data_IF_812453817367
#
_entry.id   IF_812453817367
#
_cell.length_a   1.000
_cell.length_b   1.000
_cell.length_c   1.000
_cell.angle_alpha   90.00
_cell.angle_beta   90.00
_cell.angle_gamma   90.00
#
_symmetry.space_group_name_H-M   'P 1'
#
loop_
_entity.id
_entity.type
_entity.pdbx_description
1 polymer ?
#
# COMPACT_ATOMS: atom_id res chain seq x y z
N UNK A 1 -0.05 32.19 -17.65
CA UNK A 1 -0.29 30.94 -16.75
C UNK A 1 0.68 30.43 -15.98
N UNK A 2 1.05 29.74 -14.88
CA UNK A 2 1.91 29.27 -14.15
C UNK A 2 1.94 27.81 -14.72
N UNK A 3 2.77 26.84 -15.05
CA UNK A 3 2.88 25.61 -15.21
C UNK A 3 2.17 24.69 -14.10
N UNK A 4 1.91 23.83 -14.90
CA UNK A 4 0.65 22.89 -13.54
C UNK A 4 2.30 21.74 -13.56
N UNK A 5 2.20 21.29 -11.98
CA UNK A 5 3.60 20.14 -11.75
C UNK A 5 2.68 19.09 -10.97
N UNK A 6 3.17 18.26 -11.70
CA UNK A 6 2.49 16.24 -11.47
C UNK A 6 4.29 16.10 -10.64
N UNK A 7 3.30 15.49 -9.89
CA UNK A 7 4.53 14.60 -9.12
C UNK A 7 4.11 13.06 -9.29
N UNK A 8 4.78 12.11 -9.75
CA UNK A 8 4.21 10.91 -9.84
C UNK A 8 5.38 9.86 -8.85
N UNK A 9 5.08 8.78 -8.28
CA UNK A 9 5.67 7.67 -7.52
C UNK A 9 4.97 6.89 -8.06
N UNK A 10 5.46 5.54 -7.55
CA UNK A 10 5.32 4.04 -7.65
C UNK A 10 6.65 3.36 -6.40
N UNK A 11 6.03 2.42 -6.01
CA UNK A 11 6.63 1.08 -5.71
C UNK A 11 7.07 1.81 -3.88
N UNK A 12 5.85 1.83 -3.26
CA UNK A 12 5.98 2.08 -1.75
C UNK A 12 6.44 1.12 -1.09
N UNK A 13 6.04 0.03 -1.68
CA UNK A 13 6.08 -1.40 -1.07
C UNK A 13 5.90 -1.26 0.60
N UNK A 14 4.79 -0.76 0.95
CA UNK A 14 4.22 -1.02 2.58
C UNK A 14 5.52 0.01 3.85
N UNK A 15 6.48 0.63 2.90
CA UNK A 15 7.55 1.45 3.56
C UNK A 15 6.85 2.73 4.33
N UNK A 16 6.62 2.73 5.60
CA UNK A 16 6.14 3.33 6.63
C UNK A 16 6.70 5.07 6.20
N UNK A 17 8.35 4.86 6.04
CA UNK A 17 8.78 6.20 5.88
C UNK A 17 8.75 6.72 4.40
N UNK A 18 8.49 5.55 3.34
CA UNK A 18 7.95 6.54 1.96
C UNK A 18 6.80 7.13 2.29
N UNK A 19 5.74 6.59 2.70
CA UNK A 19 4.29 7.20 2.86
C UNK A 19 4.54 8.27 4.02
N UNK A 20 5.23 8.41 4.60
CA UNK A 20 5.80 9.85 5.18
C UNK A 20 6.26 10.12 4.71
N UNK A 21 7.07 10.27 4.25
CA UNK A 21 7.60 11.23 3.00
C UNK A 21 6.89 11.43 2.13
N UNK A 22 5.86 11.13 1.68
CA UNK A 22 4.77 11.21 0.56
C UNK A 22 4.00 12.23 0.97
N UNK A 23 3.26 12.16 2.47
CA UNK A 23 2.39 12.89 2.66
C UNK A 23 2.69 14.17 3.10
N UNK A 24 4.25 14.33 2.83
CA UNK A 24 4.55 15.64 3.18
C UNK A 24 5.64 16.40 1.85
N UNK A 25 5.11 15.62 0.99
CA UNK A 25 5.72 15.97 -0.74
C UNK A 25 5.36 16.87 -0.98
N UNK A 26 3.57 16.91 -1.29
CA UNK A 26 3.54 18.41 -1.71
C UNK A 26 3.60 19.82 -1.23
N UNK A 27 3.64 19.55 0.67
CA UNK A 27 4.45 21.18 0.66
C UNK A 27 5.76 21.23 0.18
N UNK A 28 6.55 19.87 0.24
CA UNK A 28 8.36 20.14 -0.24
C UNK A 28 8.55 20.43 -1.44
N UNK A 29 7.51 20.04 -2.78
CA UNK A 29 7.69 20.31 -3.97
C UNK A 29 7.09 20.98 -4.41
N UNK A 30 5.90 22.00 -4.09
CA UNK A 30 5.13 22.59 -4.56
C UNK A 30 4.24 22.27 -5.49
N UNK A 31 3.79 20.87 -5.56
CA UNK A 31 3.20 20.39 -6.97
C UNK A 31 1.58 20.16 -6.74
N UNK A 32 0.98 20.48 -7.95
CA UNK A 32 -0.56 21.05 -7.93
C UNK A 32 -1.32 19.27 -7.75
N UNK A 33 -0.76 18.04 -8.51
CA UNK A 33 -1.13 17.02 -7.88
C UNK A 33 -0.37 15.81 -8.01
N UNK A 34 -0.79 14.89 -7.03
CA UNK A 34 0.53 14.08 -7.05
C UNK A 34 -0.32 12.61 -7.94
N UNK A 35 0.42 11.69 -8.19
CA UNK A 35 -0.30 10.37 -8.46
C UNK A 35 0.51 9.80 -7.96
N UNK A 36 0.38 8.21 -7.36
CA UNK A 36 0.91 6.91 -6.47
C UNK A 36 0.16 6.03 -7.68
N UNK A 37 1.40 5.37 -8.69
CA UNK A 37 1.35 4.67 -9.79
C UNK A 37 1.36 3.17 -9.40
N UNK A 38 1.01 2.77 -8.39
CA UNK A 38 1.08 1.05 -7.37
C UNK A 38 1.83 0.65 -6.70
N UNK A 39 2.09 -0.84 -6.63
CA UNK A 39 2.63 -1.41 -5.46
C UNK A 39 2.89 -0.64 -3.75
N UNK A 40 1.45 -0.69 -3.79
CA UNK A 40 1.08 -0.25 -2.33
C UNK A 40 1.48 -0.35 -1.18
N UNK A 41 1.09 -2.43 -1.18
CA UNK A 41 1.95 -2.97 -0.18
C UNK A 41 2.74 -3.52 0.02
N UNK A 42 3.40 -3.78 1.15
CA UNK A 42 4.94 -5.20 1.24
C UNK A 42 4.99 -6.19 0.97
N UNK A 43 5.49 -7.17 0.49
CA UNK A 43 5.17 -8.48 0.61
C UNK A 43 5.31 -9.46 1.69
N UNK A 44 5.93 -8.90 3.14
CA UNK A 44 6.42 -9.80 4.01
C UNK A 44 5.72 -9.10 5.67
N UNK A 45 4.88 -10.09 5.89
CA UNK A 45 4.37 -10.20 7.44
C UNK A 45 5.05 -10.48 8.34
N UNK A 46 5.30 -9.72 9.36
CA UNK A 46 6.22 -9.70 10.66
C UNK A 46 5.45 -10.05 11.67
N UNK A 47 5.22 -11.14 12.21
CA UNK A 47 4.82 -11.50 13.47
C UNK A 47 5.34 -11.09 14.91
N UNK A 48 4.74 -10.12 15.59
CA UNK A 48 5.64 -9.58 16.79
C UNK A 48 4.50 -10.82 18.05
N UNK A 49 5.56 -11.96 18.58
CA UNK A 49 4.68 -12.53 19.51
C UNK A 49 5.04 -11.83 20.68
N UNK A 50 3.47 -11.85 21.56
CA UNK A 50 3.50 -11.12 22.56
C UNK A 50 3.86 -12.29 23.83
N UNK A 51 4.91 -12.05 24.94
CA UNK A 51 5.06 -13.44 25.60
C UNK A 51 4.52 -12.68 26.75
N UNK A 52 4.35 -13.22 28.14
CA UNK A 52 4.08 -12.89 29.37
C UNK A 52 5.28 -11.69 30.02
N UNK A 53 4.42 -10.83 30.76
CA UNK A 53 5.02 -9.66 31.22
C UNK A 53 5.45 -8.72 29.66
N UNK A 54 6.60 -7.72 30.21
CA UNK A 54 6.45 -6.92 28.86
C UNK A 54 8.15 -7.42 27.99
N UNK A 55 7.15 -8.29 27.35
CA UNK A 55 8.72 -9.20 26.41
C UNK A 55 7.65 -9.89 25.50
N UNK A 56 8.74 -9.91 23.97
CA UNK A 56 8.57 -9.88 22.48
C UNK A 56 9.61 -11.03 22.52
N UNK A 57 8.53 -11.44 21.21
CA UNK A 57 9.65 -13.06 19.73
C UNK A 57 9.23 -12.09 18.72
N UNK A 58 10.44 -11.77 18.06
CA UNK A 58 10.07 -11.23 16.54
C UNK A 58 10.87 -12.31 15.82
N UNK A 59 10.40 -13.54 15.32
CA UNK A 59 11.57 -14.25 14.36
C UNK A 59 11.80 -13.97 13.38
N UNK A 60 11.48 -13.09 12.57
CA UNK A 60 12.24 -12.16 11.68
C UNK A 60 13.38 -11.74 11.65
N UNK A 61 13.42 -11.78 12.95
CA UNK A 61 14.93 -10.77 13.39
C UNK A 61 16.11 -11.36 14.11
N UNK A 62 15.38 -12.89 14.52
CA UNK A 62 16.03 -13.58 15.59
C UNK A 62 14.97 -14.49 16.18
N UNK A 63 15.01 -15.98 15.78
CA UNK A 63 14.09 -16.85 15.97
C UNK A 63 13.87 -16.85 17.65
N UNK A 64 15.20 -17.04 18.77
CA UNK A 64 15.08 -17.07 20.14
C UNK A 64 15.60 -16.14 20.92
N UNK A 65 15.75 -14.94 20.59
CA UNK A 65 15.59 -13.67 20.78
C UNK A 65 14.41 -12.84 21.28
N UNK A 66 14.51 -12.93 22.71
CA UNK A 66 13.58 -12.17 23.25
C UNK A 66 13.89 -11.02 23.49
N UNK A 67 12.86 -9.68 23.51
CA UNK A 67 12.98 -7.97 23.58
C UNK A 67 12.49 -7.91 24.67
N UNK A 68 12.52 -7.07 25.29
CA UNK A 68 11.71 -5.98 26.14
C UNK A 68 10.91 -4.63 25.50
N UNK A 69 9.51 -4.38 25.83
CA UNK A 69 9.04 -3.67 25.39
C UNK A 69 9.49 -2.50 24.57
N UNK A 70 10.00 -1.80 24.80
CA UNK A 70 10.95 -0.85 24.85
C UNK A 70 11.72 -1.16 23.21
N UNK A 71 12.67 -2.26 23.16
CA UNK A 71 13.38 -2.27 22.65
C UNK A 71 12.66 -3.31 21.12
N UNK A 72 11.23 -3.84 21.67
CA UNK A 72 10.15 -4.64 20.52
C UNK A 72 10.27 -3.34 19.74
N UNK A 73 9.65 -2.26 20.48
CA UNK A 73 8.77 -0.90 19.93
C UNK A 73 9.90 -0.08 18.51
N UNK A 74 11.71 -0.38 19.39
CA UNK A 74 12.17 0.43 18.27
C UNK A 74 12.41 -0.79 17.39
N UNK A 75 12.26 -2.06 17.26
CA UNK A 75 12.40 -3.20 15.88
C UNK A 75 10.96 -3.53 15.44
N UNK A 76 10.08 -2.67 15.79
CA UNK A 76 8.91 -2.55 14.90
C UNK A 76 9.13 -1.96 13.95
N UNK A 77 9.19 -0.54 14.59
CA UNK A 77 9.42 1.21 13.77
C UNK A 77 10.50 0.57 12.68
N UNK A 78 11.48 0.30 12.78
CA UNK A 78 12.63 -0.37 11.65
C UNK A 78 12.19 -1.56 11.00
N UNK A 79 11.37 -2.20 11.28
CA UNK A 79 10.51 -3.17 10.35
C UNK A 79 9.25 -2.65 9.48
N UNK A 80 8.39 -1.44 9.83
CA UNK A 80 7.28 -0.82 9.07
C UNK A 80 8.23 0.03 8.39
N UNK A 81 9.11 0.24 8.72
CA UNK A 81 10.05 1.39 7.66
C UNK A 81 10.65 0.66 6.63
N UNK A 82 10.67 -0.30 6.68
CA UNK A 82 11.13 -1.38 5.80
C UNK A 82 10.18 -2.34 5.31
N UNK A 83 8.76 -1.58 5.43
CA UNK A 83 7.75 -2.23 4.29
C UNK A 83 7.19 -3.74 4.86
N UNK A 84 7.66 -4.12 5.69
CA UNK A 84 6.99 -4.93 6.39
C UNK A 84 5.96 -5.06 7.17
N UNK A 85 4.87 -5.78 6.90
CA UNK A 85 3.56 -5.68 7.71
C UNK A 85 3.86 -6.11 9.19
N UNK A 86 3.40 -4.98 10.10
CA UNK A 86 3.36 -5.93 11.67
C UNK A 86 2.19 -6.11 12.41
N UNK A 87 2.13 -7.13 12.49
CA UNK A 87 1.24 -7.53 13.65
C UNK A 87 1.47 -8.17 14.86
N UNK A 88 1.37 -7.71 16.39
CA UNK A 88 1.87 -8.61 17.37
C UNK A 88 0.10 -9.28 17.75
N UNK A 89 0.59 -10.68 17.69
CA UNK A 89 0.02 -11.57 18.47
C UNK A 89 0.34 -12.48 19.16
N UNK A 90 -0.69 -13.62 19.90
CA UNK A 90 -0.33 -14.30 21.43
C UNK A 90 0.25 -15.36 20.73
N UNK A 91 1.05 -16.13 21.46
CA UNK A 91 1.39 -17.50 21.42
C UNK A 91 0.52 -18.26 20.61
N UNK A 92 -0.16 -18.94 21.08
CA UNK A 92 -1.42 -19.44 20.69
C UNK A 92 -1.78 -18.87 18.78
N UNK A 93 -1.86 -17.45 18.69
CA UNK A 93 -2.63 -16.85 17.74
C UNK A 93 -1.06 -17.31 16.49
N UNK A 94 0.28 -17.06 16.67
CA UNK A 94 1.09 -17.19 16.09
C UNK A 94 0.87 -18.86 15.61
N UNK A 95 1.12 -19.64 16.67
CA UNK A 95 0.97 -21.63 16.46
C UNK A 95 0.31 -21.59 15.58
N UNK A 96 -1.23 -20.87 15.80
CA UNK A 96 -2.53 -21.00 14.39
C UNK A 96 -1.70 -20.63 13.43
N UNK A 97 -1.52 -19.59 13.13
CA UNK A 97 -1.36 -19.01 11.78
C UNK A 97 0.48 -19.37 11.33
N UNK A 98 1.27 -20.33 12.00
CA UNK A 98 1.92 -21.44 11.48
C UNK A 98 1.26 -22.69 10.86
N UNK A 99 0.10 -23.47 11.53
CA UNK A 99 -0.14 -24.73 11.43
C UNK A 99 -1.64 -24.41 10.08
N UNK A 100 -1.97 -22.98 9.82
CA UNK A 100 -3.26 -22.86 9.55
C UNK A 100 -3.30 -21.97 8.33
N UNK A 101 -2.86 -22.45 6.97
CA UNK A 101 -2.59 -21.34 5.57
C UNK A 101 -3.43 -20.83 5.62
N UNK A 102 -4.77 -20.97 5.56
CA UNK A 102 -5.55 -19.50 5.37
C UNK A 102 -5.87 -19.03 6.05
N UNK A 103 -5.63 -19.30 7.12
CA UNK A 103 -5.97 -18.52 8.39
C UNK A 103 -4.21 -17.18 8.23
N UNK A 104 -3.26 -17.93 8.38
CA UNK A 104 -2.02 -16.90 7.62
C UNK A 104 -2.25 -16.08 6.91
N UNK A 105 -2.91 -16.45 5.37
CA UNK A 105 -2.86 -15.90 4.56
C UNK A 105 -4.58 -14.85 4.71
N UNK A 106 -5.25 -14.93 5.48
CA UNK A 106 -6.06 -13.79 6.09
C UNK A 106 -5.64 -12.72 6.85
N UNK A 107 -4.43 -13.05 7.80
CA UNK A 107 -4.50 -11.97 8.62
C UNK A 107 -3.19 -11.50 8.14
N UNK A 108 -2.58 -11.95 6.76
CA UNK A 108 -1.50 -11.31 6.23
C UNK A 108 -2.59 -10.26 5.47
N UNK A 109 -3.35 -10.07 4.59
CA UNK A 109 -4.14 -10.14 3.67
C UNK A 109 -4.95 -8.59 4.74
N UNK A 110 -5.46 -8.94 5.54
CA UNK A 110 -5.92 -8.08 6.78
C UNK A 110 -5.22 -7.11 7.37
N UNK A 111 -3.71 -7.62 7.50
CA UNK A 111 -2.85 -6.42 7.85
C UNK A 111 -2.34 -5.55 6.90
N UNK A 112 -2.21 -6.42 5.62
CA UNK A 112 -2.27 -5.74 4.69
C UNK A 112 -2.81 -4.13 4.29
N UNK A 113 -4.09 -4.20 4.21
CA UNK A 113 -4.59 -3.46 3.31
C UNK A 113 -5.52 -2.71 5.14
N UNK A 114 -5.13 -2.67 6.66
CA UNK A 114 -5.25 -1.82 7.17
C UNK A 114 -3.72 -1.16 7.42
N UNK A 115 -2.65 -1.25 7.37
CA UNK A 115 -1.61 -0.46 7.33
C UNK A 115 -1.79 0.51 5.84
N UNK A 116 -2.27 0.27 4.51
CA UNK A 116 -2.19 1.03 3.68
C UNK A 116 -3.14 1.89 3.90
N UNK A 117 -4.20 1.92 4.47
CA UNK A 117 -5.24 2.55 4.90
C UNK A 117 -5.06 3.40 5.72
N UNK A 118 -4.25 3.22 6.91
CA UNK A 118 -3.52 3.74 8.37
C UNK A 118 -2.80 5.20 7.07
N UNK A 119 -1.49 4.92 6.50
CA UNK A 119 -0.89 5.67 5.57
C UNK A 119 -1.71 6.68 4.74
N UNK A 120 -2.84 6.20 4.25
CA UNK A 120 -2.96 7.10 2.95
C UNK A 120 -4.20 7.88 3.70
N UNK A 121 -4.77 7.40 5.00
CA UNK A 121 -5.41 8.26 5.92
C UNK A 121 -4.33 9.36 6.28
N UNK A 122 -3.14 9.64 6.50
CA UNK A 122 -2.60 10.50 7.08
C UNK A 122 -2.56 11.42 5.86
N UNK A 123 -2.22 10.70 4.71
CA UNK A 123 -1.87 11.71 3.37
C UNK A 123 -3.29 12.41 3.16
N UNK A 124 -4.16 11.81 3.29
CA UNK A 124 -5.81 12.56 2.71
C UNK A 124 -6.01 13.41 3.11
N UNK A 125 -5.37 13.12 4.94
CA UNK A 125 -5.89 14.56 5.64
C UNK A 125 -5.04 15.85 5.71
N UNK A 126 -3.75 15.72 5.15
CA UNK A 126 -2.70 16.72 4.71
C UNK A 126 -2.64 17.19 3.58
N UNK A 127 -3.20 16.42 2.45
CA UNK A 127 -4.07 16.95 1.66
C UNK A 127 -4.62 17.33 1.13
N UNK A 128 -5.55 17.02 2.10
CA UNK A 128 -7.01 18.35 1.96
C UNK A 128 -6.78 19.68 2.36
N UNK A 129 -5.52 19.41 3.31
CA UNK A 129 -5.90 20.87 4.45
C UNK A 129 -4.62 22.11 3.19
N UNK A 130 -3.93 21.07 2.54
CA UNK A 130 -3.24 21.81 1.12
C UNK A 130 -3.67 22.12 -0.03
N UNK A 131 -5.42 21.58 -0.40
CA UNK A 131 -6.28 21.96 -1.55
C UNK A 131 -5.70 20.82 -2.66
N UNK A 132 -4.76 19.64 -2.30
CA UNK A 132 -4.17 18.81 -3.24
C UNK A 132 -5.28 17.84 -3.37
N UNK A 133 -4.90 17.13 -4.53
CA UNK A 133 -5.69 15.75 -4.80
C UNK A 133 -4.38 14.45 -5.15
N UNK A 134 -4.47 13.21 -4.71
CA UNK A 134 -3.63 11.92 -4.72
C UNK A 134 -4.55 11.23 -5.62
N UNK A 135 -4.43 11.34 -6.91
CA UNK A 135 -4.84 10.00 -7.89
C UNK A 135 -4.02 8.58 -7.36
N UNK A 136 -4.93 7.04 -7.19
CA UNK A 136 -3.64 6.34 -7.03
C UNK A 136 -4.50 4.82 -7.73
N UNK A 137 -4.18 3.76 -8.04
CA UNK A 137 -3.69 2.80 -8.85
C UNK A 137 -3.11 1.87 -8.19
N UNK A 138 -3.54 0.46 -7.61
CA UNK A 138 -2.35 -0.31 -7.62
C UNK A 138 -1.60 -0.96 -8.15
N UNK A 139 -0.83 -1.39 -7.88
CA UNK A 139 0.15 -1.76 -8.74
C UNK A 139 0.04 -3.59 -8.89
N UNK A 140 0.87 -4.79 -9.67
CA UNK A 140 0.82 -5.92 -10.31
C UNK A 140 0.57 -6.52 -8.83
N UNK A 141 1.44 -6.28 -7.31
CA UNK A 141 1.70 -7.08 -6.72
C UNK A 141 0.63 -6.77 -5.26
N UNK A 142 -0.25 -6.08 -5.07
CA UNK A 142 -1.55 -5.36 -4.85
C UNK A 142 -2.63 -7.00 -4.84
N UNK A 143 -2.64 -7.28 -3.27
CA UNK A 143 -3.86 -8.05 -3.38
C UNK A 143 -5.38 -7.23 -3.26
N UNK A 144 -6.22 -8.31 -4.17
CA UNK A 144 -7.77 -7.39 -3.83
C UNK A 144 -8.20 -6.68 -2.68
N UNK A 145 -7.99 -7.64 -1.23
CA UNK A 145 -8.13 -7.20 -0.27
C UNK A 145 -7.43 -5.48 0.11
N UNK A 146 -6.43 -5.01 -0.31
CA UNK A 146 -5.92 -4.33 -0.34
C UNK A 146 -6.56 -2.92 -1.16
N UNK A 147 -6.89 -3.63 -2.28
CA UNK A 147 -7.06 -2.75 -3.38
C UNK A 147 -8.65 -1.97 -2.91
N UNK A 148 -9.21 -3.54 -2.52
CA UNK A 148 -11.08 -3.45 -1.99
C UNK A 148 -10.91 -2.37 -0.72
N UNK A 149 -10.15 -2.27 0.25
CA UNK A 149 -9.70 -1.22 1.21
C UNK A 149 -9.54 -0.43 0.66
N UNK A 150 -9.00 0.73 -0.10
CA UNK A 150 -8.96 1.98 -0.48
C UNK A 150 -9.75 2.33 -1.37
N UNK A 151 -10.23 1.62 -2.25
CA UNK A 151 -11.30 1.76 -3.00
C UNK A 151 -12.80 1.84 -2.35
N UNK A 152 -13.09 1.08 -1.28
CA UNK A 152 -14.88 0.98 -0.99
C UNK A 152 -14.38 2.30 0.46
N UNK A 153 -13.27 2.70 0.53
CA UNK A 153 -13.73 3.96 1.20
C UNK A 153 -13.64 5.53 0.45
N UNK A 154 -14.22 6.39 1.40
CA UNK A 154 -14.91 7.66 1.10
C UNK A 154 -13.72 8.79 1.39
N UNK A 155 -12.77 9.01 0.25
CA UNK A 155 -11.65 9.67 0.76
C UNK A 155 -12.16 11.44 0.36
N UNK A 156 -11.28 12.11 0.72
CA UNK A 156 -11.58 13.70 1.46
C UNK A 156 -10.72 14.25 -0.25
N UNK A 157 -9.71 13.27 -0.06
CA UNK A 157 -8.38 14.08 -1.52
C UNK A 157 -8.15 12.86 -1.94
N UNK A 158 -8.13 11.85 -1.84
CA UNK A 158 -7.84 10.45 -2.56
C UNK A 158 -8.74 10.26 -3.56
N UNK A 159 -7.90 9.76 -4.75
CA UNK A 159 -9.25 9.44 -5.84
C UNK A 159 -8.78 8.14 -6.61
N UNK A 160 -9.36 7.54 -6.46
CA UNK A 160 -8.62 5.62 -6.63
C UNK A 160 -9.64 5.70 -7.89
N UNK A 161 -8.49 5.20 -8.93
CA UNK A 161 -8.79 5.24 -10.47
C UNK A 161 -8.69 3.99 -11.08
N UNK A 162 -8.50 2.89 -10.57
CA UNK A 162 -7.69 1.90 -11.40
C UNK A 162 -8.78 1.23 -12.67
N UNK A 163 -8.86 0.53 -13.32
CA UNK A 163 -9.64 0.73 -14.75
C UNK A 163 -10.63 1.63 -15.47
N UNK A 164 -10.02 3.16 -14.84
CA UNK A 164 -11.04 3.82 -15.04
C UNK A 164 -10.15 5.49 -15.89
N UNK A 165 -10.95 6.51 -15.59
CA UNK A 165 -10.70 7.69 -16.01
C UNK A 165 -10.74 8.63 -15.35
N UNK A 166 -9.63 9.84 -14.88
CA UNK A 166 -9.79 11.00 -14.22
C UNK A 166 -9.66 12.18 -14.89
N UNK A 167 -10.37 13.35 -14.93
CA UNK A 167 -9.37 14.54 -15.29
C UNK A 167 -8.33 15.09 -13.99
N UNK A 168 -7.31 15.54 -15.24
CA UNK A 168 -6.14 16.00 -14.47
C UNK A 168 -5.76 17.66 -15.12
N UNK A 169 -6.47 18.67 -14.46
CA UNK A 169 -6.73 19.72 -15.26
C UNK A 169 -6.84 19.71 -16.31
N UNK A 170 -6.35 19.85 -17.48
CA UNK A 170 -6.01 20.48 -19.23
C UNK A 170 -5.59 18.67 -19.84
N UNK A 171 -5.54 17.61 -18.87
CA UNK A 171 -4.79 16.41 -19.44
C UNK A 171 -6.38 15.29 -18.55
N UNK A 172 -6.40 13.95 -18.77
CA UNK A 172 -6.95 12.89 -18.96
C UNK A 172 -5.87 11.97 -18.11
N UNK A 173 -6.40 11.30 -16.81
CA UNK A 173 -5.36 10.01 -16.69
C UNK A 173 -6.28 8.88 -16.44
N UNK A 174 -5.80 7.52 -17.42
CA UNK A 174 -6.21 6.21 -17.19
C UNK A 174 -5.39 5.28 -16.47
N UNK A 175 -6.16 4.69 -15.55
CA UNK A 175 -5.58 3.89 -14.70
C UNK A 175 -5.47 3.04 -15.61
N UNK A 176 -4.55 1.57 -15.17
CA UNK A 176 -4.23 0.59 -15.10
C UNK A 176 -3.49 -0.64 -14.61
N UNK A 177 -3.44 -0.64 -13.21
CA UNK A 177 -2.66 -1.31 -12.56
C UNK A 177 -2.24 -2.81 -12.59
N UNK A 178 -2.58 -3.45 -14.08
CA UNK A 178 -2.08 -5.19 -14.34
C UNK A 178 -1.05 -4.61 -15.11
N UNK A 179 -0.19 -5.95 -14.73
CA UNK A 179 1.14 -6.20 -15.74
C UNK A 179 1.30 -7.33 -16.23
N UNK A 180 1.95 -7.84 -17.31
CA UNK A 180 2.32 -8.49 -18.26
C UNK A 180 2.56 -10.14 -16.97
N UNK A 181 2.53 -11.34 -17.60
CA UNK A 181 2.70 -12.54 -16.83
C UNK A 181 4.06 -11.86 -16.40
N UNK A 182 4.32 -12.53 -15.29
CA UNK A 182 5.79 -12.00 -14.67
C UNK A 182 6.46 -13.16 -14.01
N UNK A 183 7.54 -13.83 -13.84
CA UNK A 183 8.21 -14.78 -13.14
C UNK A 183 7.98 -15.05 -11.75
N UNK A 184 7.13 -14.15 -11.55
CA UNK A 184 6.76 -14.14 -9.68
C UNK A 184 5.35 -14.62 -9.53
N UNK A 185 4.59 -14.40 -10.85
CA UNK A 185 3.13 -14.64 -10.08
C UNK A 185 2.61 -14.24 -9.48
N UNK A 186 2.78 -12.58 -9.82
CA UNK A 186 1.84 -12.30 -9.14
C UNK A 186 0.23 -11.60 -8.88
N UNK A 187 -0.44 -11.01 -7.74
CA UNK A 187 -1.89 -11.01 -7.81
C UNK A 187 -2.38 -10.64 -9.40
N UNK A 188 -2.07 -9.66 -10.01
CA UNK A 188 -2.74 -9.05 -10.84
C UNK A 188 -1.51 -8.90 -12.41
N UNK A 189 -1.84 -9.88 -12.85
CA UNK A 189 -0.92 -10.32 -14.03
C UNK A 189 -1.71 -10.68 -15.53
N UNK A 190 -2.13 -10.09 -16.42
CA UNK A 190 -2.61 -10.28 -17.59
C UNK A 190 -1.81 -11.04 -18.98
N UNK A 191 -2.36 -11.65 -19.47
CA UNK A 191 -1.95 -11.41 -20.86
C UNK A 191 -1.51 -10.30 -21.98
N UNK A 192 -0.84 -10.30 -22.34
CA UNK A 192 -0.76 -8.99 -23.71
C UNK A 192 -2.01 -8.51 -24.33
N UNK A 193 -2.65 -9.51 -24.84
CA UNK A 193 -3.94 -9.48 -25.95
C UNK A 193 -5.34 -9.04 -24.79
N UNK A 194 -5.26 -9.73 -23.32
CA UNK A 194 -6.53 -8.93 -22.33
C UNK A 194 -5.90 -7.57 -21.97
N UNK A 195 -4.44 -7.43 -21.71
CA UNK A 195 -4.21 -5.59 -21.44
C UNK A 195 -4.70 -5.01 -22.80
N UNK A 196 -4.35 -5.30 -23.93
CA UNK A 196 -4.81 -4.35 -25.25
C UNK A 196 -6.17 -4.42 -25.30
N UNK A 197 -6.75 -5.75 -24.97
CA UNK A 197 -8.29 -5.54 -25.00
C UNK A 197 -9.34 -4.39 -23.92
N UNK A 198 -8.68 -4.26 -22.64
CA UNK A 198 -9.10 -4.08 -21.66
C UNK A 198 -8.56 -2.49 -21.64
N UNK A 199 -7.50 -1.98 -22.24
CA UNK A 199 -7.10 -0.15 -22.54
C UNK A 199 -7.92 0.19 -23.56
N UNK A 200 -7.56 -0.42 -24.79
CA UNK A 200 -8.99 0.00 -25.73
C UNK A 200 -9.74 -0.09 -25.55
N UNK A 201 -10.85 -0.78 -24.68
CA UNK A 201 -12.35 -0.12 -24.06
C UNK A 201 -12.04 0.75 -23.12
N UNK A 202 -11.36 1.20 -22.48
CA UNK A 202 -11.34 2.50 -21.59
C UNK A 202 -10.08 3.50 -22.99
N UNK A 203 -9.73 3.44 -24.00
CA UNK A 203 -9.49 4.57 -24.36
C UNK A 203 -10.68 4.71 -25.24
N UNK A 204 -11.57 3.71 -25.84
CA UNK A 204 -12.81 4.19 -27.00
C UNK A 204 -13.35 5.32 -25.72
N UNK A 205 -13.90 5.15 -24.73
CA UNK A 205 -14.48 6.14 -24.02
C UNK A 205 -13.81 7.45 -24.40
N UNK A 206 -12.94 8.01 -24.41
CA UNK A 206 -12.21 9.48 -25.15
C UNK A 206 -12.49 9.58 -25.79
N UNK A 207 -13.47 10.23 -26.33
CA UNK A 207 -13.45 11.04 -27.76
C UNK A 207 -12.66 10.96 -28.73
#
# INVERSE_FOLDING_TARGET
MSKFKLLLVSDLHGSEVAYRKLSNAVRFYKVDAVVLAGDLAGKVLAPVIKLPGDSYRIPIISENKVFKGSEAEVKIKELRASGYHVRVVSEEEHERMVNDKDYLNKVFNETMAKDVVEYLSIIDERYRQQGVKLYIIPGNDDPNEVIDAVVNRQWGSIIPFDEGIVNLNDHLLVGFGYSNITPWNTHRELSEEDIYNRLSRLMNKLD
#
